data_IF_866181436053
#
_entry.id   IF_866181436053
#
_cell.length_a   1.000
_cell.length_b   1.000
_cell.length_c   1.000
_cell.angle_alpha   90.00
_cell.angle_beta   90.00
_cell.angle_gamma   90.00
#
_symmetry.space_group_name_H-M   'P 1'
#
loop_
_entity.id
_entity.type
_entity.pdbx_description
1 polymer ?
#
# COMPACT_ATOMS: atom_id res chain seq x y z
N UNK A 1 -16.33 -5.58 -14.54
CA UNK A 1 -15.79 -7.37 -14.48
C UNK A 1 -17.44 -7.22 -14.35
N UNK A 2 -18.73 -7.74 -13.81
CA UNK A 2 -19.71 -7.92 -13.77
C UNK A 2 -19.91 -8.70 -12.22
N UNK A 3 -20.72 -8.99 -11.51
CA UNK A 3 -20.84 -10.18 -10.54
C UNK A 3 -20.94 -11.55 -10.73
N UNK A 4 -21.49 -11.68 -12.01
CA UNK A 4 -22.07 -13.03 -12.45
C UNK A 4 -20.69 -13.58 -12.92
N UNK A 5 -20.13 -15.32 -12.64
CA UNK A 5 -19.07 -15.29 -12.71
C UNK A 5 -18.71 -16.04 -13.90
N UNK A 6 -19.90 -16.28 -14.54
CA UNK A 6 -19.56 -16.28 -16.53
C UNK A 6 -19.57 -15.30 -16.95
N UNK A 7 -19.92 -14.04 -16.24
CA UNK A 7 -19.11 -12.52 -17.49
C UNK A 7 -17.84 -12.31 -17.12
N UNK A 8 -17.51 -12.57 -15.53
CA UNK A 8 -16.41 -12.30 -15.11
C UNK A 8 -14.80 -13.26 -16.27
N UNK A 9 -15.34 -14.43 -16.16
CA UNK A 9 -14.61 -15.35 -16.73
C UNK A 9 -14.75 -15.25 -18.58
N UNK A 10 -16.00 -14.43 -19.10
CA UNK A 10 -15.64 -14.01 -20.56
C UNK A 10 -14.47 -12.93 -20.46
N UNK A 11 -14.96 -11.75 -19.83
CA UNK A 11 -14.42 -10.83 -19.55
C UNK A 11 -12.97 -10.82 -19.43
N UNK A 12 -12.15 -11.90 -18.20
CA UNK A 12 -10.99 -11.64 -17.88
C UNK A 12 -10.15 -12.51 -19.03
N UNK A 13 -10.68 -13.71 -19.67
CA UNK A 13 -10.24 -14.68 -20.69
C UNK A 13 -9.77 -13.09 -21.60
N UNK A 14 -10.76 -12.66 -22.39
CA UNK A 14 -10.85 -11.20 -23.28
C UNK A 14 -9.78 -10.27 -23.16
N UNK A 15 -9.50 -9.82 -21.72
CA UNK A 15 -8.60 -8.77 -21.45
C UNK A 15 -7.35 -9.46 -21.56
N UNK A 16 -7.02 -10.83 -20.83
CA UNK A 16 -5.51 -11.38 -21.46
C UNK A 16 -5.81 -12.08 -22.67
N UNK A 17 -6.81 -12.46 -23.82
CA UNK A 17 -6.09 -12.90 -25.14
C UNK A 17 -5.42 -11.35 -25.76
N UNK A 18 -6.38 -9.85 -25.15
CA UNK A 18 -5.88 -8.74 -25.75
C UNK A 18 -4.49 -8.62 -25.47
N UNK A 19 -3.89 -8.70 -23.95
CA UNK A 19 -2.78 -8.19 -23.37
C UNK A 19 -1.57 -9.24 -23.99
N UNK A 20 -2.22 -10.35 -24.62
CA UNK A 20 -0.82 -11.16 -24.96
C UNK A 20 -1.09 -10.97 -26.28
N UNK A 21 -2.00 -10.80 -27.02
CA UNK A 21 -1.71 -10.13 -28.10
C UNK A 21 -0.85 -8.92 -28.45
N UNK A 22 -1.19 -7.79 -27.63
CA UNK A 22 -0.54 -6.96 -27.50
C UNK A 22 1.06 -6.76 -26.96
N UNK A 23 1.52 -7.57 -26.43
CA UNK A 23 3.05 -8.13 -25.75
C UNK A 23 2.82 -7.08 -24.49
N UNK A 24 1.74 -6.71 -23.96
CA UNK A 24 1.30 -5.86 -23.04
C UNK A 24 1.78 -6.31 -21.76
N UNK A 25 2.18 -5.93 -20.29
CA UNK A 25 2.31 -5.93 -19.03
C UNK A 25 0.80 -5.97 -18.70
N UNK A 26 0.43 -6.90 -18.25
CA UNK A 26 -1.12 -7.21 -17.26
C UNK A 26 -0.94 -7.02 -15.62
N UNK A 27 -1.58 -5.82 -15.09
CA UNK A 27 -1.28 -5.28 -13.75
C UNK A 27 -2.55 -5.69 -12.74
N UNK A 28 -2.88 -6.64 -11.96
CA UNK A 28 -4.14 -6.84 -11.05
C UNK A 28 -3.80 -5.97 -9.52
N UNK A 29 -4.55 -5.38 -9.59
CA UNK A 29 -4.14 -3.82 -8.16
C UNK A 29 -5.10 -4.98 -7.23
N UNK A 30 -4.96 -5.03 -6.05
CA UNK A 30 -5.89 -5.10 -4.96
C UNK A 30 -6.66 -6.45 -5.01
N UNK A 31 -5.68 -7.76 -5.62
CA UNK A 31 -6.14 -8.87 -5.99
C UNK A 31 -6.25 -9.81 -4.83
N UNK A 32 -6.19 -9.16 -3.83
CA UNK A 32 -6.94 -9.90 -2.61
C UNK A 32 -8.41 -10.48 -2.89
N UNK A 33 -9.62 -9.80 -2.55
CA UNK A 33 -10.74 -10.31 -3.61
C UNK A 33 -10.80 -11.30 -4.54
N UNK A 34 -9.27 -11.72 -4.93
CA UNK A 34 -9.63 -13.14 -5.99
C UNK A 34 -8.86 -13.99 -4.94
N UNK A 35 -8.07 -13.60 -3.91
CA UNK A 35 -7.12 -14.56 -3.54
C UNK A 35 -7.09 -14.92 -2.44
N UNK A 36 -8.47 -14.55 -1.02
CA UNK A 36 -9.25 -15.12 -0.04
C UNK A 36 -9.47 -16.60 -0.43
N UNK A 37 -9.19 -17.05 0.66
CA UNK A 37 -9.36 -18.84 1.05
C UNK A 37 -10.87 -19.32 0.74
N UNK A 38 -11.01 -20.29 -0.32
CA UNK A 38 -12.22 -20.89 -0.76
C UNK A 38 -13.12 -21.46 0.88
N UNK A 39 -14.00 -20.51 1.40
CA UNK A 39 -15.13 -20.57 2.35
C UNK A 39 -16.14 -21.71 1.71
N UNK A 40 -16.31 -22.69 2.95
CA UNK A 40 -17.13 -23.97 2.88
C UNK A 40 -18.75 -23.34 2.74
N UNK A 41 -19.16 -22.19 2.92
CA UNK A 41 -20.55 -21.66 3.40
C UNK A 41 -20.76 -21.33 1.67
N UNK A 42 -22.01 -22.08 1.22
CA UNK A 42 -23.24 -21.87 0.45
C UNK A 42 -23.43 -20.09 -0.01
N UNK A 43 -23.16 -19.18 0.85
CA UNK A 43 -22.79 -18.13 0.71
C UNK A 43 -21.96 -17.52 -0.72
N UNK A 44 -20.23 -18.78 -1.01
CA UNK A 44 -19.68 -18.56 -0.91
C UNK A 44 -19.30 -19.19 -2.78
N UNK A 45 -20.32 -19.56 -3.02
CA UNK A 45 -20.11 -20.25 -4.18
C UNK A 45 -19.86 -19.11 -5.50
N UNK A 46 -20.40 -18.64 -6.02
CA UNK A 46 -19.50 -17.13 -7.01
C UNK A 46 -18.52 -17.20 -6.47
N UNK A 47 -17.90 -16.57 -5.59
CA UNK A 47 -16.56 -16.63 -4.76
C UNK A 47 -15.65 -17.35 -5.49
N UNK A 48 -15.76 -18.80 -4.90
CA UNK A 48 -15.37 -20.08 -5.33
C UNK A 48 -14.75 -20.45 -6.88
N UNK A 49 -16.55 -19.52 -7.81
CA UNK A 49 -16.20 -20.07 -8.79
C UNK A 49 -14.94 -19.18 -9.66
N UNK A 50 -14.98 -17.62 -9.18
CA UNK A 50 -14.14 -16.53 -9.67
C UNK A 50 -13.21 -17.22 -9.09
N UNK A 51 -12.47 -17.30 -8.13
CA UNK A 51 -10.95 -18.51 -7.91
C UNK A 51 -10.77 -19.28 -8.76
N UNK A 52 -11.44 -20.08 -8.90
CA UNK A 52 -11.10 -21.05 -10.17
C UNK A 52 -11.56 -20.84 -11.35
N UNK A 53 -11.71 -19.72 -11.61
CA UNK A 53 -11.41 -19.12 -12.86
C UNK A 53 -10.27 -18.66 -13.33
N UNK A 54 -9.43 -17.53 -12.19
CA UNK A 54 -8.61 -17.01 -12.17
C UNK A 54 -7.51 -18.40 -11.85
N UNK A 55 -7.27 -19.27 -11.22
CA UNK A 55 -6.57 -20.56 -11.78
C UNK A 55 -6.11 -20.86 -12.69
N UNK A 56 -7.46 -20.65 -13.59
CA UNK A 56 -7.10 -21.52 -14.99
C UNK A 56 -6.43 -20.32 -15.92
N UNK A 57 -7.36 -19.42 -15.91
CA UNK A 57 -6.47 -17.86 -16.91
C UNK A 57 -4.96 -17.76 -16.39
N UNK A 58 -4.60 -18.14 -14.99
CA UNK A 58 -2.97 -17.79 -14.56
C UNK A 58 -2.42 -19.42 -15.05
N UNK A 59 -2.97 -20.36 -15.60
CA UNK A 59 -2.66 -21.34 -15.66
C UNK A 59 -2.09 -21.31 -17.29
N UNK A 60 -2.81 -20.84 -18.14
CA UNK A 60 -2.65 -20.57 -19.56
C UNK A 60 -2.10 -19.13 -20.19
N UNK A 61 -2.15 -18.09 -19.05
CA UNK A 61 -1.74 -16.97 -19.34
C UNK A 61 0.15 -16.33 -20.07
N UNK A 62 -0.37 -16.19 -21.50
CA UNK A 62 1.35 -16.45 -22.08
C UNK A 62 1.60 -15.09 -22.33
N UNK A 63 1.90 -14.09 -21.04
CA UNK A 63 2.30 -12.91 -20.62
C UNK A 63 2.95 -12.84 -19.40
N UNK A 64 2.96 -11.46 -18.90
CA UNK A 64 3.68 -10.83 -17.65
C UNK A 64 2.60 -10.30 -17.00
N UNK A 65 1.89 -11.30 -15.87
CA UNK A 65 0.96 -10.18 -15.11
C UNK A 65 2.19 -10.26 -13.94
N UNK A 66 1.65 -9.26 -13.40
CA UNK A 66 1.86 -8.69 -11.92
C UNK A 66 0.52 -8.34 -11.17
N UNK A 67 0.32 -9.15 -9.90
CA UNK A 67 -0.42 -9.32 -9.14
C UNK A 67 0.21 -8.12 -7.44
N UNK A 68 -0.57 -7.49 -7.40
CA UNK A 68 -0.58 -6.28 -5.63
C UNK A 68 -1.81 -7.01 -5.14
N UNK A 69 -1.00 -6.91 -3.55
CA UNK A 69 -2.11 -7.55 -2.62
C UNK A 69 -1.74 -6.95 -1.53
N UNK A 70 -2.54 -6.45 -0.40
CA UNK A 70 -1.97 -6.24 1.15
C UNK A 70 -2.62 -7.30 1.86
N UNK A 71 -3.01 -8.59 1.87
CA UNK A 71 -3.52 -9.87 2.67
C UNK A 71 -2.79 -10.73 2.18
N UNK A 72 -1.13 -10.61 2.31
CA UNK A 72 -0.18 -12.17 1.87
C UNK A 72 -0.67 -13.28 3.29
N UNK A 73 -1.58 -13.24 4.26
CA UNK A 73 -1.98 -14.26 5.29
C UNK A 73 -3.08 -14.98 4.89
N UNK A 74 -3.89 -14.64 4.02
CA UNK A 74 -5.19 -15.49 3.22
C UNK A 74 -5.04 -16.14 1.82
N UNK A 75 -3.83 -16.49 1.61
CA UNK A 75 -3.57 -16.57 0.18
C UNK A 75 -4.13 -18.14 -0.20
N UNK A 76 -4.67 -18.49 -1.12
CA UNK A 76 -5.14 -19.61 -1.57
C UNK A 76 -3.79 -20.32 -2.23
N UNK A 77 -3.35 -21.45 -1.31
CA UNK A 77 -2.24 -22.07 -1.91
C UNK A 77 -2.15 -22.44 -3.41
N UNK A 78 -3.01 -22.85 -4.00
CA UNK A 78 -3.04 -22.93 -5.68
C UNK A 78 -3.01 -21.97 -6.16
N UNK A 79 -3.25 -20.56 -5.41
CA UNK A 79 -2.78 -19.48 -6.67
C UNK A 79 -1.34 -19.37 -6.45
N UNK A 80 -0.88 -19.47 -5.43
CA UNK A 80 0.67 -19.41 -4.89
C UNK A 80 1.79 -19.97 -5.55
N UNK A 81 1.16 -21.06 -5.82
CA UNK A 81 1.87 -22.50 -6.59
C UNK A 81 1.93 -21.93 -8.08
N UNK A 82 1.24 -21.32 -8.76
CA UNK A 82 1.50 -20.38 -9.74
C UNK A 82 1.93 -18.91 -10.32
N UNK A 83 2.69 -18.62 -9.21
CA UNK A 83 3.31 -17.56 -9.05
C UNK A 83 4.77 -17.72 -8.99
N UNK A 84 5.58 -17.35 -10.18
CA UNK A 84 6.90 -17.50 -9.83
C UNK A 84 7.63 -16.69 -9.39
N UNK A 85 7.54 -15.54 -9.26
CA UNK A 85 7.86 -14.66 -7.73
C UNK A 85 7.07 -13.96 -7.26
N UNK A 86 7.69 -14.02 -6.03
CA UNK A 86 7.05 -13.28 -4.50
C UNK A 86 8.08 -12.16 -4.05
N UNK A 87 7.44 -11.17 -4.18
CA UNK A 87 8.16 -9.49 -3.72
C UNK A 87 7.22 -9.38 -2.71
N UNK A 88 8.11 -9.28 -1.26
CA UNK A 88 7.70 -8.84 -0.29
C UNK A 88 8.01 -7.53 0.19
N UNK A 89 7.21 -6.66 0.74
CA UNK A 89 7.35 -5.21 0.83
C UNK A 89 7.66 -5.29 2.52
N UNK A 90 8.72 -5.26 2.71
CA UNK A 90 8.83 -4.29 4.23
C UNK A 90 8.76 -3.37 4.60
N UNK A 91 8.27 -3.39 5.90
CA UNK A 91 8.09 -1.58 6.42
C UNK A 91 9.43 -1.00 6.36
N UNK A 92 8.93 -0.12 5.45
CA UNK A 92 10.79 1.26 5.45
C UNK A 92 11.53 1.12 6.70
N UNK A 93 12.90 1.45 6.37
CA UNK A 93 13.44 1.70 7.65
C UNK A 93 14.06 2.92 7.47
N UNK A 94 13.81 4.04 8.46
CA UNK A 94 14.01 5.10 8.91
C UNK A 94 15.50 5.89 7.75
N UNK A 95 16.14 4.90 7.91
CA UNK A 95 17.18 5.40 6.12
C UNK A 95 16.50 5.59 4.68
N UNK A 96 15.34 5.26 4.68
CA UNK A 96 14.69 4.56 3.57
C UNK A 96 13.89 5.80 3.39
N UNK A 97 12.92 6.18 4.50
CA UNK A 97 12.30 7.32 5.07
C UNK A 97 12.95 8.11 4.77
N UNK A 98 14.22 8.33 5.02
CA UNK A 98 15.14 9.70 5.13
C UNK A 98 15.22 10.10 3.31
N UNK A 99 15.68 9.09 3.20
CA UNK A 99 15.63 8.66 1.35
C UNK A 99 14.84 9.61 0.33
N UNK A 100 13.76 8.83 0.73
CA UNK A 100 11.94 9.35 0.02
C UNK A 100 12.15 10.58 0.72
N UNK A 101 11.85 11.03 1.96
CA UNK A 101 12.08 12.70 2.39
C UNK A 101 12.49 13.42 1.67
N UNK A 102 13.95 13.35 1.11
CA UNK A 102 15.27 14.07 0.91
C UNK A 102 14.74 14.03 -0.63
N UNK A 103 14.42 13.09 -1.66
CA UNK A 103 14.03 13.19 -2.76
C UNK A 103 12.48 14.06 -3.05
N UNK A 104 11.65 14.10 -2.02
CA UNK A 104 10.37 15.35 -2.23
C UNK A 104 10.67 16.29 -1.57
N UNK A 105 11.74 16.96 -0.80
CA UNK A 105 12.38 17.73 -0.39
C UNK A 105 13.09 18.52 -1.72
N UNK A 106 13.86 18.16 -2.17
CA UNK A 106 14.79 18.14 -3.71
C UNK A 106 14.01 18.30 -4.87
N UNK A 107 12.33 17.81 -4.86
CA UNK A 107 11.99 18.39 -6.17
C UNK A 107 11.35 19.23 -6.25
N UNK A 108 10.61 20.03 -4.47
CA UNK A 108 10.36 21.25 -4.23
C UNK A 108 11.22 23.01 -4.50
N UNK A 109 11.10 23.71 -5.47
CA UNK A 109 11.23 24.89 -5.50
C UNK A 109 12.52 25.62 -4.30
N UNK A 110 13.48 25.73 -4.74
CA UNK A 110 14.21 26.58 -3.48
C UNK A 110 13.96 27.83 -2.48
N UNK A 111 12.90 28.12 -3.80
CA UNK A 111 12.28 29.78 -3.78
C UNK A 111 11.21 29.35 -2.51
N UNK A 112 10.33 28.18 -2.85
CA UNK A 112 9.28 27.72 -1.71
C UNK A 112 10.07 26.95 -0.42
N UNK A 113 10.66 27.05 -0.27
CA UNK A 113 11.66 26.28 1.54
C UNK A 113 12.67 27.59 1.94
N UNK A 114 12.30 27.59 3.16
CA UNK A 114 13.39 28.35 3.92
C UNK A 114 14.23 27.05 4.75
N UNK A 115 15.51 27.26 4.18
CA UNK A 115 17.08 26.97 5.07
C UNK A 115 16.76 25.28 4.44
N UNK A 116 16.81 24.69 3.39
CA UNK A 116 16.58 23.46 3.04
C UNK A 116 17.81 22.30 3.62
N UNK A 117 18.76 23.36 3.76
CA UNK A 117 19.82 22.52 4.69
C UNK A 117 19.24 21.97 5.74
N UNK A 118 19.02 23.01 6.89
CA UNK A 118 18.35 22.46 8.00
C UNK A 118 17.24 21.26 8.17
N UNK A 119 16.43 21.45 6.86
CA UNK A 119 15.48 20.50 7.04
C UNK A 119 15.93 19.33 6.28
N UNK A 120 17.01 19.19 5.65
CA UNK A 120 17.20 17.41 5.36
C UNK A 120 18.39 17.16 6.53
N UNK A 121 18.45 18.06 7.37
CA UNK A 121 19.12 17.92 8.53
C UNK A 121 18.31 17.44 9.67
N UNK A 122 16.76 17.60 9.24
CA UNK A 122 15.92 17.20 10.42
C UNK A 122 15.78 15.65 11.09
N UNK A 123 16.12 14.54 9.86
CA UNK A 123 16.06 13.12 9.89
C UNK A 123 17.50 12.69 10.75
N UNK A 124 18.51 13.40 10.61
CA UNK A 124 19.79 12.86 11.25
C UNK A 124 19.87 12.81 12.97
N UNK A 125 18.49 13.73 13.14
CA UNK A 125 18.42 14.22 14.67
C UNK A 125 17.25 13.03 15.25
N UNK A 126 17.43 12.85 16.66
CA UNK A 126 16.93 11.87 17.18
C UNK A 126 15.31 12.12 17.42
N UNK A 127 15.08 13.24 17.24
CA UNK A 127 13.68 13.72 17.69
C UNK A 127 12.53 13.00 16.18
N UNK A 128 13.60 13.48 15.02
CA UNK A 128 12.65 12.69 14.04
C UNK A 128 12.73 11.23 13.84
N UNK A 129 13.60 10.81 14.28
CA UNK A 129 13.35 9.20 14.31
C UNK A 129 12.15 8.85 15.61
N UNK A 130 11.77 9.33 16.00
CA UNK A 130 10.46 8.90 16.70
C UNK A 130 9.35 9.62 16.43
N UNK A 131 9.03 10.74 15.56
CA UNK A 131 7.75 10.71 14.63
C UNK A 131 7.93 10.50 13.18
N UNK A 132 8.76 9.82 12.46
CA UNK A 132 8.66 9.49 11.63
C UNK A 132 8.81 7.69 11.48
N UNK A 133 8.99 6.72 12.76
CA UNK A 133 8.98 5.59 13.09
C UNK A 133 7.48 5.53 12.65
N UNK A 134 6.66 5.66 13.09
CA UNK A 134 5.28 5.10 13.07
C UNK A 134 4.55 5.19 11.91
N UNK A 135 5.38 6.28 10.97
CA UNK A 135 5.24 6.73 9.48
C UNK A 135 4.97 5.51 8.43
N UNK A 136 4.51 4.94 7.10
CA UNK A 136 4.84 4.37 5.78
C UNK A 136 5.38 5.92 5.08
N UNK A 137 5.69 5.22 3.80
CA UNK A 137 6.00 6.25 2.53
C UNK A 137 5.37 7.27 1.95
N UNK A 138 4.23 6.59 1.72
CA UNK A 138 2.90 7.03 1.79
C UNK A 138 2.78 8.93 2.58
N UNK A 139 2.82 8.23 3.90
CA UNK A 139 2.40 9.07 5.22
C UNK A 139 3.84 10.33 5.11
N UNK A 140 4.91 9.85 4.99
CA UNK A 140 5.84 10.88 4.72
C UNK A 140 5.53 11.92 3.52
N UNK A 141 5.35 11.37 2.50
CA UNK A 141 5.24 12.31 1.55
C UNK A 141 3.66 13.21 1.97
N UNK A 142 2.80 12.34 2.81
CA UNK A 142 1.35 13.66 3.11
C UNK A 142 2.20 14.45 4.10
N UNK A 143 3.14 14.54 4.72
CA UNK A 143 3.54 15.61 6.05
C UNK A 143 4.28 16.45 5.09
N UNK A 144 4.75 16.19 3.99
CA UNK A 144 5.42 16.95 2.96
C UNK A 144 4.40 17.89 2.69
N UNK A 145 3.23 17.45 2.07
CA UNK A 145 2.64 18.13 1.36
C UNK A 145 1.52 19.20 2.09
N UNK A 146 1.21 18.05 3.57
CA UNK A 146 0.30 19.01 4.32
C UNK A 146 1.47 20.15 5.17
N UNK A 147 2.70 20.19 5.44
CA UNK A 147 3.90 21.37 5.27
C UNK A 147 3.65 22.09 4.58
N UNK A 148 3.62 21.72 3.31
CA UNK A 148 3.61 23.07 2.34
C UNK A 148 2.43 23.57 1.88
N UNK A 149 0.90 23.38 2.16
CA UNK A 149 -0.12 23.67 2.06
C UNK A 149 0.05 24.65 3.40
N UNK A 150 0.87 24.35 4.87
CA UNK A 150 1.03 25.15 5.65
C UNK A 150 1.76 26.41 5.33
N UNK A 151 2.68 26.29 4.71
CA UNK A 151 4.08 27.44 4.72
C UNK A 151 3.33 28.12 3.31
N UNK A 152 2.05 27.59 2.68
CA UNK A 152 1.76 28.33 1.73
C UNK A 152 0.35 29.48 1.98
N UNK A 153 0.18 29.41 3.35
CA UNK A 153 -0.58 30.55 3.94
C UNK A 153 0.00 31.17 4.91
N UNK A 154 1.56 31.09 5.24
CA UNK A 154 2.30 31.59 6.23
C UNK A 154 3.89 31.77 5.42
N UNK A 155 3.61 33.07 4.85
CA UNK A 155 4.83 33.54 3.94
C UNK A 155 5.47 32.76 3.10
N UNK A 156 4.60 32.09 2.56
CA UNK A 156 4.98 31.25 1.11
C UNK A 156 5.95 30.87 0.78
N UNK A 157 6.51 30.00 2.44
CA UNK A 157 7.46 29.12 2.36
C UNK A 157 7.33 27.99 3.24
N UNK A 158 8.05 26.94 2.89
CA UNK A 158 7.71 25.80 4.01
C UNK A 158 9.35 25.64 4.42
N UNK A 159 8.55 26.27 5.88
CA UNK A 159 9.72 25.68 7.37
C UNK A 159 9.85 24.45 7.65
N UNK A 160 10.74 24.27 8.85
CA UNK A 160 11.45 23.38 9.54
C UNK A 160 10.01 23.16 10.81
N UNK A 161 10.11 24.21 10.68
CA UNK A 161 8.30 24.14 12.37
C UNK A 161 7.00 23.36 11.29
N UNK A 162 7.16 23.83 10.25
CA UNK A 162 5.55 23.12 9.72
C UNK A 162 5.99 21.98 9.20
N UNK A 163 6.88 21.10 9.21
CA UNK A 163 7.05 19.85 8.66
C UNK A 163 6.99 19.10 10.11
N UNK A 164 8.18 19.60 11.26
CA UNK A 164 7.86 19.00 12.38
C UNK A 164 6.46 19.31 13.23
N UNK A 165 5.77 20.17 12.88
CA UNK A 165 4.62 20.33 13.14
C UNK A 165 3.46 18.92 12.56
N UNK A 166 3.34 18.76 10.98
CA UNK A 166 2.99 18.16 10.71
C UNK A 166 3.20 16.21 10.97
N UNK A 167 4.45 16.27 11.09
CA UNK A 167 4.95 15.24 11.25
C UNK A 167 4.84 14.63 13.18
N UNK A 168 4.54 15.53 13.58
CA UNK A 168 4.36 15.06 15.34
C UNK A 168 2.64 14.94 14.93
N UNK A 169 1.96 15.46 14.37
CA UNK A 169 0.21 15.55 14.25
C UNK A 169 0.14 14.16 13.60
N UNK A 170 1.03 13.96 12.85
CA UNK A 170 0.36 12.49 12.07
C UNK A 170 1.39 11.02 12.69
N UNK A 171 1.97 11.53 13.42
CA UNK A 171 2.62 10.31 14.07
C UNK A 171 2.03 9.88 15.31
N UNK A 172 1.53 11.06 16.21
CA UNK A 172 0.41 10.80 17.16
C UNK A 172 -0.84 9.60 16.52
N UNK A 173 -2.01 10.70 15.22
CA UNK A 173 -2.79 9.93 14.99
C UNK A 173 -2.76 8.50 14.56
N UNK A 174 -1.16 8.04 13.71
CA UNK A 174 -0.98 6.49 13.73
C UNK A 174 -0.50 5.45 14.75
N UNK A 175 -0.17 6.34 15.90
CA UNK A 175 0.28 5.45 17.07
C UNK A 175 -1.18 5.15 17.57
N UNK A 176 -1.63 5.99 17.63
CA UNK A 176 -3.48 6.11 18.39
C UNK A 176 -4.02 4.76 17.34
N UNK A 177 -4.29 5.07 16.23
CA UNK A 177 -4.79 3.93 15.64
C UNK A 177 -4.21 2.73 15.41
N UNK A 178 -2.98 2.31 15.20
CA UNK A 178 -2.29 1.60 15.95
C UNK A 178 -2.97 0.72 17.09
N UNK A 179 -2.75 1.65 18.02
CA UNK A 179 -3.19 0.87 19.55
C UNK A 179 -4.12 0.90 19.40
N UNK A 180 -5.27 1.67 19.04
CA UNK A 180 -6.81 0.88 18.67
C UNK A 180 -7.11 -0.84 18.02
N UNK A 181 -6.22 -0.68 16.88
CA UNK A 181 -6.38 -1.59 16.39
C UNK A 181 -5.83 -3.37 16.62
N UNK A 182 -4.95 -3.19 17.47
CA UNK A 182 -4.11 -3.78 18.25
C UNK A 182 -5.11 -4.38 19.66
N UNK A 183 -5.75 -3.42 20.18
CA UNK A 183 -6.80 -3.65 21.32
C UNK A 183 -7.99 -4.48 20.55
N UNK A 184 -8.70 -4.09 19.22
CA UNK A 184 -9.74 -4.90 18.76
C UNK A 184 -9.47 -5.77 17.94
N UNK A 185 -8.01 -6.29 17.30
CA UNK A 185 -7.16 -7.60 16.92
C UNK A 185 -7.73 -8.39 18.08
N UNK A 186 -6.81 -7.94 19.88
CA UNK A 186 -6.76 -9.14 20.55
C UNK A 186 -8.35 -9.13 21.04
N UNK A 187 -9.20 -8.61 21.27
CA UNK A 187 -10.49 -8.87 21.90
C UNK A 187 -11.18 -9.82 20.81
N UNK A 188 -11.03 -10.16 19.47
CA UNK A 188 -11.60 -10.80 18.71
C UNK A 188 -10.98 -11.97 18.56
N UNK A 189 -9.69 -12.16 18.96
CA UNK A 189 -8.65 -13.59 18.82
C UNK A 189 -9.25 -14.33 19.75
N UNK A 190 -9.57 -13.50 21.53
CA UNK A 190 -10.21 -13.65 22.32
C UNK A 190 -11.67 -14.48 22.42
N UNK A 191 -12.43 -13.53 21.39
CA UNK A 191 -13.74 -13.85 21.45
C UNK A 191 -14.39 -15.46 20.69
N UNK A 192 -13.05 -16.27 19.68
CA UNK A 192 -13.50 -17.38 18.84
C UNK A 192 -12.41 -18.03 19.94
N UNK A 193 -12.56 -18.14 21.07
CA UNK A 193 -11.72 -19.48 21.91
C UNK A 193 -13.07 -19.73 22.79
N UNK A 194 -14.06 -19.15 22.98
CA UNK A 194 -14.84 -19.48 24.14
C UNK A 194 -16.11 -19.71 23.45
#
# INVERSE_FOLDING_TARGET
>A
IGLDPEDVEHNLESLFHLAARWRAVLLFDEADVFLEPRSSNTSDLKRNALVSVLLRVLEYYQGILILTTNRIKQFDVAVLSRVNLGIKYEALEHGEKAAIFEQFIKSVPKSKIENREAILDCFKKKDAKDWFKPLNGHQVRNVLFSAASLGSTDGDKITLEHIQTMAKITSRFQSDLKFEMKAWAKKNEIGDEA
#
